data_IF_720484867822
#
_entry.id   IF_720484867822
#
_cell.length_a   1.000
_cell.length_b   1.000
_cell.length_c   1.000
_cell.angle_alpha   90.00
_cell.angle_beta   90.00
_cell.angle_gamma   90.00
#
_symmetry.space_group_name_H-M   'P 1'
#
loop_
_entity.id
_entity.type
_entity.pdbx_description
1 polymer ?
#
# COMPACT_ATOMS: atom_id res chain seq x y z
N UNK A 1 -15.83 31.00 -36.73
CA UNK A 1 -16.03 29.62 -35.50
C UNK A 1 -14.73 28.92 -34.95
N UNK A 2 -13.62 28.50 -35.66
CA UNK A 2 -12.63 28.26 -35.08
C UNK A 2 -11.78 28.70 -33.84
N UNK A 3 -11.42 30.23 -33.47
CA UNK A 3 -10.83 30.96 -32.94
C UNK A 3 -11.19 30.78 -31.44
N UNK A 4 -12.71 30.82 -31.33
CA UNK A 4 -13.34 30.22 -29.49
C UNK A 4 -12.86 29.04 -29.64
N UNK A 5 -12.66 28.27 -29.69
CA UNK A 5 -12.43 26.86 -29.69
C UNK A 5 -10.55 26.89 -28.84
N UNK A 6 -9.87 26.94 -29.64
CA UNK A 6 -8.46 26.88 -29.24
C UNK A 6 -8.02 27.50 -27.76
N UNK A 7 -8.78 28.80 -27.74
CA UNK A 7 -8.87 29.74 -26.48
C UNK A 7 -9.51 28.60 -25.24
N UNK A 8 -10.64 28.14 -25.37
CA UNK A 8 -11.22 27.42 -24.49
C UNK A 8 -10.44 26.15 -23.99
N UNK A 9 -9.73 25.39 -25.17
CA UNK A 9 -8.80 24.32 -24.75
C UNK A 9 -8.07 24.66 -23.78
N UNK A 10 -7.32 25.87 -24.32
CA UNK A 10 -5.86 26.44 -23.51
C UNK A 10 -6.37 26.45 -22.14
N UNK A 11 -7.41 27.30 -21.88
CA UNK A 11 -8.11 27.65 -20.41
C UNK A 11 -8.05 26.32 -20.11
N UNK A 12 -8.62 25.38 -20.48
CA UNK A 12 -9.17 23.80 -19.82
C UNK A 12 -8.18 23.04 -19.35
N UNK A 13 -6.97 23.07 -20.46
CA UNK A 13 -5.58 22.60 -19.82
C UNK A 13 -4.77 23.35 -18.55
N UNK A 14 -4.71 24.80 -18.61
CA UNK A 14 -4.57 25.41 -17.50
C UNK A 14 -5.54 24.93 -16.40
N UNK A 15 -5.88 25.38 -16.32
CA UNK A 15 -7.23 24.84 -15.24
C UNK A 15 -6.62 22.76 -14.90
N UNK A 16 -6.50 22.30 -15.65
CA UNK A 16 -6.25 20.97 -14.91
C UNK A 16 -5.06 20.90 -14.93
N UNK A 17 -4.11 21.57 -15.14
CA UNK A 17 -2.37 21.90 -14.87
C UNK A 17 -2.90 22.45 -13.36
N UNK A 18 -3.30 23.40 -13.38
CA UNK A 18 -3.38 24.01 -11.82
C UNK A 18 -4.07 23.35 -10.72
N UNK A 19 -5.00 22.30 -11.08
CA UNK A 19 -6.03 21.56 -9.90
C UNK A 19 -4.49 20.60 -9.45
N UNK A 20 -4.02 19.93 -10.56
CA UNK A 20 -3.24 18.96 -10.61
C UNK A 20 -1.97 19.02 -9.66
N UNK A 21 -1.67 20.34 -10.12
CA UNK A 21 -0.41 20.92 -9.41
C UNK A 21 -0.87 21.22 -7.88
N UNK A 22 -1.92 22.11 -7.66
CA UNK A 22 -2.62 22.18 -6.09
C UNK A 22 -2.61 21.07 -5.68
N UNK A 23 -3.16 19.62 -6.06
CA UNK A 23 -3.24 18.30 -5.77
C UNK A 23 -1.80 17.60 -5.25
N UNK A 24 -0.66 17.91 -6.27
CA UNK A 24 0.37 17.20 -5.54
C UNK A 24 1.20 18.42 -4.70
N UNK A 25 1.25 19.26 -4.95
CA UNK A 25 1.50 20.40 -4.02
C UNK A 25 0.78 20.07 -2.47
N UNK A 26 -0.34 19.95 -1.89
CA UNK A 26 -1.19 19.16 -0.99
C UNK A 26 -0.91 17.93 -0.94
N UNK A 27 -0.68 16.79 -1.40
CA UNK A 27 -0.02 15.72 -1.41
C UNK A 27 1.46 15.76 -0.74
N UNK A 28 2.69 16.79 -1.80
CA UNK A 28 3.75 16.95 -1.01
C UNK A 28 3.36 18.03 -0.04
N UNK A 29 3.01 18.23 0.44
CA UNK A 29 2.62 19.26 2.13
C UNK A 29 1.76 18.31 2.83
N UNK A 30 1.12 17.32 2.61
CA UNK A 30 0.41 16.52 3.03
C UNK A 30 1.75 15.52 3.92
N UNK A 31 2.74 15.34 2.66
CA UNK A 31 4.24 13.79 3.09
C UNK A 31 5.09 15.46 4.15
N UNK A 32 5.03 16.46 3.41
CA UNK A 32 6.16 17.04 4.07
C UNK A 32 5.76 17.37 5.83
N UNK A 33 4.25 17.85 6.09
CA UNK A 33 3.49 17.45 7.59
C UNK A 33 3.43 16.46 7.82
N UNK A 34 3.68 15.39 7.49
CA UNK A 34 3.57 14.12 8.13
C UNK A 34 4.56 13.45 8.82
N UNK A 35 5.95 14.59 8.73
CA UNK A 35 7.30 14.07 8.89
C UNK A 35 6.90 14.83 10.74
N UNK A 36 5.78 15.24 11.06
CA UNK A 36 5.75 15.91 12.63
C UNK A 36 5.69 15.01 13.85
N UNK A 37 5.91 14.08 13.39
CA UNK A 37 5.67 13.12 14.36
C UNK A 37 7.17 11.99 14.69
N UNK A 38 7.93 12.83 14.75
CA UNK A 38 9.62 12.44 15.52
C UNK A 38 9.76 13.30 16.32
N UNK A 39 9.43 13.22 18.04
CA UNK A 39 9.09 13.26 18.87
C UNK A 39 8.02 12.65 20.12
N UNK A 40 7.33 11.90 19.75
CA UNK A 40 6.38 11.19 20.60
C UNK A 40 7.27 9.34 20.83
N UNK A 41 7.16 9.01 21.82
CA UNK A 41 7.65 7.49 21.71
C UNK A 41 6.57 6.67 21.17
N UNK A 42 6.63 5.57 20.95
CA UNK A 42 5.40 4.62 20.06
C UNK A 42 4.19 4.17 21.47
N UNK A 43 5.32 3.77 22.35
CA UNK A 43 4.76 3.37 23.41
C UNK A 43 3.46 4.48 24.44
N UNK A 44 3.96 5.90 24.36
CA UNK A 44 2.64 6.96 24.73
C UNK A 44 1.73 6.84 23.24
N UNK A 45 2.06 6.34 22.06
CA UNK A 45 0.60 6.38 21.21
C UNK A 45 -0.09 5.17 21.56
N UNK A 46 0.56 4.08 21.75
CA UNK A 46 -0.55 3.01 21.86
C UNK A 46 -0.81 3.07 22.58
N UNK A 47 -0.53 3.49 24.61
CA UNK A 47 -0.99 3.60 25.72
C UNK A 47 -2.32 4.71 25.76
N UNK A 48 -1.99 5.53 25.25
CA UNK A 48 -2.96 6.96 24.44
C UNK A 48 -4.47 6.57 24.59
N UNK A 49 -5.51 6.96 25.51
CA UNK A 49 -6.97 6.73 24.74
C UNK A 49 -7.13 6.83 23.65
N UNK A 50 -8.42 5.73 23.08
CA UNK A 50 -8.83 5.88 21.31
C UNK A 50 -9.80 6.77 21.50
N UNK A 51 -9.60 8.10 20.98
CA UNK A 51 -10.60 9.36 20.82
C UNK A 51 -11.64 9.09 20.10
N UNK A 52 -11.37 8.82 18.76
CA UNK A 52 -12.61 8.44 17.57
C UNK A 52 -12.04 7.45 16.77
N UNK A 53 -12.74 7.11 15.56
CA UNK A 53 -12.74 5.85 14.56
C UNK A 53 -13.49 6.41 13.74
N UNK A 54 -13.38 6.34 12.21
CA UNK A 54 -13.75 6.20 10.96
C UNK A 54 -13.94 5.02 10.35
N UNK A 55 -14.51 4.59 10.11
CA UNK A 55 -14.51 3.59 9.37
C UNK A 55 -15.82 3.67 8.13
N UNK A 56 -15.36 3.96 6.62
CA UNK A 56 -15.96 4.47 4.97
C UNK A 56 -16.83 3.20 5.29
N UNK A 57 -18.34 3.34 5.92
CA UNK A 57 -19.21 2.68 5.43
C UNK A 57 -19.58 1.75 4.04
N UNK A 58 -18.53 2.33 3.04
CA UNK A 58 -19.34 1.25 1.90
C UNK A 58 -17.37 0.63 1.17
N UNK A 59 -16.62 0.56 2.43
CA UNK A 59 -16.00 -0.48 1.74
C UNK A 59 -15.75 -1.43 1.24
N UNK A 60 -17.01 -2.61 1.77
CA UNK A 60 -17.32 -3.50 1.29
C UNK A 60 -17.90 -3.72 0.03
N UNK A 61 -18.69 -2.33 -0.02
CA UNK A 61 -20.04 -2.34 -1.38
C UNK A 61 -18.80 -1.59 -2.82
N UNK A 62 -17.90 -1.01 -2.16
CA UNK A 62 -17.17 0.11 -3.34
C UNK A 62 -16.02 -1.00 -4.05
N UNK A 63 -15.91 -1.29 -2.78
CA UNK A 63 -14.36 -2.29 -2.97
C UNK A 63 -12.82 -1.20 -2.51
N UNK A 64 -13.12 0.23 -2.14
CA UNK A 64 -11.98 0.88 -1.43
C UNK A 64 -12.86 1.65 -0.43
N UNK A 65 -12.21 2.25 0.17
CA UNK A 65 -12.16 3.23 1.02
C UNK A 65 -11.63 4.03 2.58
N UNK A 66 -11.30 4.77 3.56
CA UNK A 66 -10.37 5.15 4.47
C UNK A 66 -11.34 4.37 5.63
N UNK A 67 -10.25 3.82 6.36
CA UNK A 67 -10.02 3.97 7.54
C UNK A 67 -9.53 4.71 8.95
N UNK A 68 -9.67 5.49 9.66
CA UNK A 68 -8.50 6.27 10.29
C UNK A 68 -9.25 5.73 11.57
N UNK A 69 -7.88 6.05 12.47
CA UNK A 69 -8.27 5.69 14.33
C UNK A 69 -7.30 7.10 14.71
N UNK A 70 -8.05 7.52 15.66
CA UNK A 70 -7.24 8.11 15.95
C UNK A 70 -7.05 8.63 17.93
N UNK A 71 -5.97 8.81 18.53
CA UNK A 71 -6.11 8.68 19.85
C UNK A 71 -5.46 10.11 20.53
N UNK A 72 -6.01 10.06 22.24
CA UNK A 72 -5.67 11.68 22.41
C UNK A 72 -4.25 11.74 23.49
N UNK A 73 -3.48 12.69 23.16
CA UNK A 73 -1.98 12.48 23.71
C UNK A 73 -1.77 13.30 25.13
N UNK A 74 -3.25 13.16 25.58
CA UNK A 74 -3.30 14.59 26.72
C UNK A 74 -3.15 15.50 26.72
N UNK A 75 -2.21 16.13 25.71
CA UNK A 75 -1.91 18.04 25.68
C UNK A 75 -2.45 18.74 25.12
N UNK A 76 -4.01 18.18 24.53
CA UNK A 76 -4.78 18.73 23.73
C UNK A 76 -4.54 18.45 22.35
N UNK A 77 -3.75 17.76 21.82
CA UNK A 77 -3.17 17.34 20.45
C UNK A 77 -3.77 15.04 20.26
N UNK A 78 -3.44 15.23 19.26
CA UNK A 78 -4.02 13.78 18.68
C UNK A 78 -2.96 12.79 18.03
N UNK A 79 -3.18 12.07 18.19
CA UNK A 79 -2.47 11.29 17.13
C UNK A 79 -3.30 10.71 16.43
N UNK A 80 -3.10 10.71 14.64
CA UNK A 80 -4.37 9.84 13.19
C UNK A 80 -3.81 9.54 12.44
N UNK A 81 -4.02 7.81 12.89
CA UNK A 81 -3.55 7.08 11.08
C UNK A 81 -4.48 6.91 10.33
N UNK A 82 -4.23 7.23 9.24
CA UNK A 82 -5.36 6.67 8.13
C UNK A 82 -4.74 5.68 6.97
N UNK A 83 -5.88 4.64 6.70
CA UNK A 83 -5.08 3.60 6.24
C UNK A 83 -6.68 3.24 4.76
N UNK A 84 -5.78 3.64 3.57
CA UNK A 84 -6.98 3.41 2.54
C UNK A 84 -6.47 2.18 2.20
N UNK A 85 -8.04 1.46 2.60
CA UNK A 85 -8.17 -0.14 2.55
C UNK A 85 -9.05 -0.57 1.43
N UNK A 86 -8.62 -0.98 0.47
CA UNK A 86 -9.15 -2.06 -0.80
C UNK A 86 -9.20 -3.37 -0.18
N UNK A 87 -10.43 -3.23 -0.10
CA UNK A 87 -11.11 -4.75 0.38
C UNK A 87 -11.60 -5.84 -0.51
N UNK A 88 -11.13 -5.42 -2.14
CA UNK A 88 -11.20 -6.71 -3.24
C UNK A 88 -10.02 -6.91 -3.44
N UNK A 89 -9.02 -6.12 -3.20
CA UNK A 89 -7.40 -7.01 -3.73
C UNK A 89 -6.48 -6.49 -3.32
N UNK A 90 -6.25 -5.40 -3.14
CA UNK A 90 -4.59 -5.22 -2.97
C UNK A 90 -4.51 -4.53 -1.12
N UNK A 91 -5.37 -4.94 -0.08
CA UNK A 91 -5.63 -4.51 1.05
C UNK A 91 -5.21 -2.86 1.57
N UNK A 92 -4.26 -2.61 2.31
CA UNK A 92 -3.89 -1.16 2.36
C UNK A 92 -2.87 -0.86 1.94
N UNK A 93 -3.68 -0.25 0.59
CA UNK A 93 -2.73 -0.08 -0.81
C UNK A 93 -1.95 1.62 0.22
N UNK A 94 -2.58 2.70 1.01
CA UNK A 94 -1.82 3.81 1.26
C UNK A 94 -1.95 3.49 3.20
N UNK A 95 -1.37 4.45 3.86
CA UNK A 95 -1.38 4.71 5.25
C UNK A 95 -0.44 5.74 5.18
N UNK A 96 -1.06 6.77 6.20
CA UNK A 96 -0.58 7.31 7.29
C UNK A 96 -0.23 7.86 8.43
N UNK A 97 0.35 8.22 9.24
CA UNK A 97 0.21 8.89 10.59
C UNK A 97 0.92 10.22 10.67
N UNK A 98 0.06 11.05 11.38
CA UNK A 98 0.34 12.79 11.83
C UNK A 98 -0.46 12.54 13.34
N UNK A 99 0.73 13.73 14.46
CA UNK A 99 0.10 14.59 15.49
C UNK A 99 -1.07 15.51 14.72
N UNK A 100 -2.11 15.97 14.92
CA UNK A 100 -2.86 16.75 15.00
C UNK A 100 -3.05 17.46 16.02
N UNK A 101 -3.99 18.94 15.42
CA UNK A 101 -4.77 19.66 16.63
C UNK A 101 -6.49 18.92 15.92
N UNK A 102 -7.27 19.16 17.05
CA UNK A 102 -8.71 18.95 16.87
C UNK A 102 -9.28 19.44 15.94
N UNK A 103 -9.04 20.38 15.43
CA UNK A 103 -9.21 21.57 14.17
C UNK A 103 -8.70 20.94 12.87
N UNK A 104 -7.54 20.18 12.84
CA UNK A 104 -6.76 19.90 11.77
C UNK A 104 -7.38 18.11 11.63
N UNK A 105 -8.04 17.38 12.90
CA UNK A 105 -8.56 16.00 12.90
C UNK A 105 -10.01 16.08 12.40
N UNK A 106 -10.39 17.13 12.68
CA UNK A 106 -12.25 17.24 12.18
C UNK A 106 -11.90 17.48 10.62
N UNK A 107 -10.61 18.49 9.87
CA UNK A 107 -10.64 18.97 8.34
C UNK A 107 -10.20 17.68 8.17
N UNK A 108 -9.31 16.72 8.60
CA UNK A 108 -9.19 15.48 8.08
C UNK A 108 -10.18 13.84 7.83
N UNK A 109 -11.19 14.00 9.18
CA UNK A 109 -11.74 13.55 8.68
C UNK A 109 -13.31 13.86 7.83
N UNK A 110 -13.57 15.26 7.69
CA UNK A 110 -14.38 15.95 6.52
C UNK A 110 -13.12 15.63 5.06
N UNK A 111 -12.50 15.30 4.64
CA UNK A 111 -11.98 15.11 3.16
C UNK A 111 -11.97 13.63 3.61
N UNK A 112 -12.04 13.18 4.42
CA UNK A 112 -12.19 11.55 4.50
C UNK A 112 -13.71 11.46 3.77
N UNK A 113 -14.67 12.08 4.39
CA UNK A 113 -15.73 11.38 4.04
C UNK A 113 -16.24 12.32 2.93
N UNK A 114 -15.62 13.39 2.36
CA UNK A 114 -16.24 13.46 0.48
C UNK A 114 -15.50 12.30 -0.17
N UNK A 115 -14.08 11.96 0.28
CA UNK A 115 -13.86 11.01 -0.98
C UNK A 115 -14.12 9.75 -0.87
N UNK A 116 -14.56 9.03 0.96
CA UNK A 116 -15.25 7.88 0.83
C UNK A 116 -16.24 7.55 1.80
N UNK A 117 -17.17 8.31 1.31
CA UNK A 117 -18.72 8.47 2.08
C UNK A 117 -18.41 8.94 3.19
N UNK A 118 -19.86 8.32 3.67
CA UNK A 118 -19.90 8.38 5.33
C UNK A 118 -19.52 7.81 5.82
N UNK A 119 -18.87 8.06 6.89
CA UNK A 119 -18.73 7.43 8.60
C UNK A 119 -19.26 6.34 8.88
N UNK A 120 -19.61 4.88 9.11
CA UNK A 120 -20.50 3.71 9.88
C UNK A 120 -20.20 4.11 11.05
N UNK A 121 -21.27 3.63 11.95
CA UNK A 121 -20.83 3.05 13.63
C UNK A 121 -20.30 2.04 13.33
N UNK A 122 -18.60 2.15 14.16
CA UNK A 122 -18.03 0.80 14.70
C UNK A 122 -17.45 1.66 15.82
N UNK A 123 -16.79 0.06 16.43
CA UNK A 123 -16.20 -0.03 17.34
C UNK A 123 -14.46 0.44 16.83
N UNK A 124 -13.36 0.50 18.09
CA UNK A 124 -12.02 0.58 17.25
C UNK A 124 -11.36 -0.98 17.23
N UNK A 125 -12.38 -1.92 17.55
CA UNK A 125 -11.95 -3.93 17.56
C UNK A 125 -12.06 -4.14 15.93
N UNK A 126 -13.53 -3.27 15.19
CA UNK A 126 -13.86 -3.50 14.31
C UNK A 126 -13.13 -2.31 13.48
N UNK A 127 -12.76 -1.62 13.26
CA UNK A 127 -11.73 -0.61 12.90
C UNK A 127 -10.04 -1.68 12.18
N UNK A 128 -9.52 -2.20 13.72
CA UNK A 128 -8.62 -2.81 13.37
C UNK A 128 -8.72 -3.99 12.62
N UNK A 129 -10.09 -4.49 12.83
CA UNK A 129 -9.96 -6.08 12.02
C UNK A 129 -10.43 -5.79 11.11
N UNK A 130 -10.87 -4.76 10.32
CA UNK A 130 -11.09 -4.63 9.06
C UNK A 130 -9.41 -4.08 7.93
N UNK A 131 -8.28 -3.15 9.29
CA UNK A 131 -7.29 -2.81 8.64
C UNK A 131 -6.16 -4.24 8.58
N UNK A 132 -6.35 -5.44 9.44
CA UNK A 132 -5.66 -6.43 9.80
C UNK A 132 -6.09 -7.63 8.69
N UNK A 133 -7.36 -7.80 8.49
CA UNK A 133 -8.02 -8.52 7.66
C UNK A 133 -7.60 -8.30 5.82
N UNK A 134 -7.51 -6.61 5.83
CA UNK A 134 -7.35 -6.48 5.01
C UNK A 134 -5.88 -6.66 4.22
N UNK A 135 -4.87 -6.64 5.39
CA UNK A 135 -3.61 -7.33 5.25
C UNK A 135 -3.56 -8.72 5.17
N UNK A 136 -4.28 -9.52 5.76
CA UNK A 136 -4.46 -10.66 5.48
C UNK A 136 -4.64 -11.60 4.10
N UNK A 137 -5.67 -11.01 3.44
CA UNK A 137 -6.01 -11.19 2.21
C UNK A 137 -4.88 -10.76 1.41
N UNK A 138 -4.87 -9.41 1.39
CA UNK A 138 -3.85 -9.06 0.69
C UNK A 138 -2.78 -9.95 0.13
N UNK A 139 -1.85 -10.77 1.98
CA UNK A 139 -0.91 -11.35 1.70
C UNK A 139 -0.84 -12.37 0.89
N UNK A 140 -2.42 -13.17 0.68
CA UNK A 140 -1.89 -14.40 0.37
C UNK A 140 -2.36 -14.06 -1.16
N UNK A 141 -2.26 -13.32 -1.78
CA UNK A 141 -2.14 -12.57 -3.12
C UNK A 141 -1.54 -12.07 -3.69
N UNK A 142 0.28 -12.25 -2.89
CA UNK A 142 1.17 -11.67 -2.65
C UNK A 142 1.59 -10.13 -2.54
N UNK A 143 0.18 -9.32 -2.10
CA UNK A 143 1.07 -7.75 -1.72
C UNK A 143 0.95 -7.71 -0.08
N UNK A 144 2.03 -6.40 -0.22
CA UNK A 144 2.10 -6.21 0.91
C UNK A 144 2.15 -4.59 1.02
N UNK A 145 1.45 -4.36 2.24
CA UNK A 145 1.24 -2.80 2.46
C UNK A 145 3.09 -1.92 2.29
N UNK A 146 2.34 -0.88 2.24
CA UNK A 146 3.78 0.40 1.86
C UNK A 146 4.32 0.25 3.32
N UNK A 147 5.66 1.13 2.96
CA UNK A 147 6.71 1.03 4.04
C UNK A 147 5.62 1.91 5.28
N UNK A 148 4.80 2.85 5.08
CA UNK A 148 4.40 3.88 6.02
C UNK A 148 3.25 3.12 6.93
N UNK A 149 3.00 1.68 6.37
CA UNK A 149 2.13 1.51 7.25
C UNK A 149 2.45 0.61 8.60
N UNK A 150 3.84 0.19 8.98
CA UNK A 150 4.60 -0.10 9.90
C UNK A 150 4.58 0.75 11.14
N UNK A 151 4.24 2.29 11.16
CA UNK A 151 4.26 3.23 11.50
C UNK A 151 2.52 3.51 11.79
N UNK A 152 2.10 3.96 11.04
CA UNK A 152 0.45 3.74 10.87
C UNK A 152 0.16 2.58 11.93
N UNK A 153 0.49 1.68 11.48
CA UNK A 153 -0.20 0.23 12.97
C UNK A 153 0.21 0.85 14.32
N UNK A 154 1.06 1.43 14.77
CA UNK A 154 1.21 1.83 15.48
C UNK A 154 0.08 1.82 16.33
N UNK A 155 -0.41 2.98 15.93
CA UNK A 155 -1.87 3.77 16.42
C UNK A 155 -3.07 2.16 16.85
N UNK A 156 -2.55 1.45 16.21
CA UNK A 156 -3.61 0.37 16.37
C UNK A 156 -3.22 -0.76 16.76
N UNK A 157 -1.97 -1.18 17.41
CA UNK A 157 -1.45 -2.17 17.56
C UNK A 157 -2.04 -3.02 18.72
N UNK A 158 -2.19 -1.69 19.68
CA UNK A 158 -2.60 -2.03 21.19
C UNK A 158 -4.40 -2.36 21.29
N UNK A 159 -4.83 -2.28 20.15
CA UNK A 159 -6.47 -1.95 20.03
C UNK A 159 -6.73 -3.85 20.29
N UNK A 160 -7.82 -4.17 21.26
CA UNK A 160 -8.28 -5.66 21.30
C UNK A 160 -9.10 -5.98 20.29
N UNK A 161 -9.07 -7.12 19.76
CA UNK A 161 -9.88 -7.53 18.31
C UNK A 161 -11.04 -8.38 18.83
N UNK A 162 -10.88 -8.88 19.96
CA UNK A 162 -11.80 -10.67 20.67
C UNK A 162 -13.45 -10.27 20.62
N UNK A 163 -13.77 -8.90 20.78
CA UNK A 163 -15.49 -9.00 21.14
C UNK A 163 -15.60 -7.60 19.55
N UNK A 164 -14.52 -7.66 18.21
CA UNK A 164 -15.04 -6.96 17.25
C UNK A 164 -16.21 -7.64 16.45
N UNK A 165 -17.04 -6.67 16.09
CA UNK A 165 -18.33 -7.42 15.04
C UNK A 165 -17.57 -8.02 13.90
N UNK A 166 -18.45 -8.83 13.64
CA UNK A 166 -17.71 -9.75 12.64
C UNK A 166 -17.56 -8.56 11.15
N UNK A 167 -16.70 -8.74 10.16
CA UNK A 167 -16.12 -8.09 8.92
C UNK A 167 -16.31 -8.92 7.73
N UNK A 168 -17.09 -8.37 7.12
CA UNK A 168 -17.44 -8.99 5.47
C UNK A 168 -16.28 -9.44 5.06
N UNK A 169 -16.80 -10.96 4.28
CA UNK A 169 -15.65 -11.53 3.63
C UNK A 169 -14.94 -10.60 2.30
N UNK A 170 -13.80 -10.28 2.37
CA UNK A 170 -12.67 -9.71 1.39
C UNK A 170 -12.92 -10.05 -0.19
N UNK A 171 -12.59 -9.69 -0.49
CA UNK A 171 -13.16 -9.69 -2.55
C UNK A 171 -14.15 -9.57 -2.54
N UNK A 172 -14.52 -9.65 -3.88
CA UNK A 172 -15.89 -9.60 -4.79
C UNK A 172 -16.19 -10.59 -5.21
N UNK A 173 -17.39 -10.72 -4.59
CA UNK A 173 -18.17 -11.83 -4.76
C UNK A 173 -17.55 -13.20 -4.26
N UNK A 174 -16.60 -13.02 -3.40
CA UNK A 174 -15.84 -14.20 -3.22
C UNK A 174 -14.68 -14.82 -3.72
N UNK A 175 -13.85 -13.82 -4.60
CA UNK A 175 -12.83 -13.90 -5.74
C UNK A 175 -12.39 -12.15 -5.38
N UNK A 176 -10.51 -12.22 -5.70
CA UNK A 176 -9.95 -11.09 -5.72
C UNK A 176 -10.63 -10.14 -7.08
N UNK A 177 -10.51 -9.13 -6.88
CA UNK A 177 -10.80 -8.39 -8.24
C UNK A 177 -10.23 -7.24 -7.96
N UNK A 178 -9.25 -6.51 -8.86
CA UNK A 178 -8.73 -5.04 -9.00
C UNK A 178 -9.07 -4.33 -9.94
N UNK A 179 -9.92 -2.88 -9.50
CA UNK A 179 -9.81 -1.89 -10.26
C UNK A 179 -8.71 -0.85 -10.00
N UNK A 180 -8.46 -0.30 -11.31
CA UNK A 180 -6.92 1.04 -11.54
C UNK A 180 -7.80 2.02 -10.84
N UNK A 181 -6.74 2.22 -10.23
CA UNK A 181 -6.97 4.04 -9.82
C UNK A 181 -5.97 4.41 -10.66
N UNK A 182 -6.72 5.83 -10.24
CA UNK A 182 -6.04 7.57 -11.71
C UNK A 182 -5.06 7.38 -11.13
N UNK A 183 -3.90 6.91 -10.22
CA UNK A 183 -2.74 6.51 -10.12
C UNK A 183 -1.59 5.62 -11.06
N UNK A 184 -2.46 4.64 -11.34
CA UNK A 184 -2.08 3.46 -11.23
C UNK A 184 -1.41 3.28 -12.44
N UNK A 185 0.20 3.39 -12.73
CA UNK A 185 0.68 3.16 -13.76
C UNK A 185 0.36 2.00 -14.33
N UNK A 186 1.20 1.67 -15.77
CA UNK A 186 1.03 0.73 -16.76
C UNK A 186 2.21 -0.70 -15.90
N UNK A 187 3.18 -0.27 -15.30
CA UNK A 187 4.27 -1.10 -14.79
C UNK A 187 3.47 -1.46 -13.22
N UNK A 188 2.69 -0.85 -13.05
CA UNK A 188 2.34 -1.40 -11.69
C UNK A 188 1.03 -2.00 -11.84
N UNK A 189 -0.01 -1.82 -12.72
CA UNK A 189 -1.25 -2.82 -13.31
C UNK A 189 -0.50 -4.04 -13.47
N UNK A 190 0.29 -4.03 -14.93
CA UNK A 190 1.58 -5.32 -14.62
C UNK A 190 1.97 -6.71 -13.72
N UNK A 191 2.75 -5.86 -12.82
CA UNK A 191 2.52 -6.35 -11.48
C UNK A 191 1.59 -7.00 -10.91
N UNK A 192 0.77 -6.34 -11.05
CA UNK A 192 -0.44 -6.51 -9.83
C UNK A 192 -1.18 -7.94 -10.39
N UNK A 193 -1.05 -7.86 -12.23
CA UNK A 193 -1.67 -8.67 -13.19
C UNK A 193 -0.89 -10.35 -12.78
N UNK A 194 0.72 -9.84 -12.88
CA UNK A 194 1.61 -11.01 -12.57
C UNK A 194 1.24 -11.50 -11.39
N UNK A 195 1.36 -11.03 -10.72
CA UNK A 195 0.72 -11.67 -8.81
C UNK A 195 -0.34 -12.14 -8.90
N UNK A 196 -1.90 -11.74 -8.95
CA UNK A 196 -2.68 -12.46 -9.51
C UNK A 196 -3.20 -14.13 -10.02
N UNK A 197 -2.26 -13.68 -11.77
CA UNK A 197 -1.78 -14.90 -12.38
C UNK A 197 -1.04 -15.61 -11.58
N UNK A 198 0.03 -15.45 -10.59
CA UNK A 198 0.51 -16.40 -9.85
C UNK A 198 -0.39 -17.27 -8.72
N UNK A 199 -0.64 -16.49 -7.92
CA UNK A 199 -1.60 -17.20 -6.83
C UNK A 199 -3.06 -17.55 -7.23
N UNK A 200 -3.60 -16.97 -7.86
CA UNK A 200 -4.96 -16.88 -8.64
C UNK A 200 -5.43 -18.02 -9.69
N UNK A 201 -4.11 -18.24 -10.52
CA UNK A 201 -4.23 -18.71 -11.99
C UNK A 201 -5.16 -17.45 -12.59
N UNK A 202 -4.68 -17.80 -14.40
CA UNK A 202 -5.42 -16.87 -15.52
C UNK A 202 -6.77 -16.96 -14.87
N UNK A 203 -7.53 -15.81 -15.09
CA UNK A 203 -9.56 -15.92 -15.39
C UNK A 203 -9.55 -16.33 -13.71
N UNK A 204 -8.60 -16.49 -12.60
CA UNK A 204 -9.27 -16.80 -10.75
C UNK A 204 -9.58 -15.47 -10.50
N UNK A 205 -9.62 -14.01 -11.13
CA UNK A 205 -9.83 -12.84 -10.54
C UNK A 205 -10.43 -11.82 -11.28
N UNK A 206 -11.13 -11.34 -11.45
CA UNK A 206 -11.62 -9.93 -11.61
C UNK A 206 -10.44 -8.60 -11.83
N UNK A 207 -10.70 -8.36 -13.15
CA UNK A 207 -9.64 -7.09 -13.74
C UNK A 207 -10.51 -5.91 -14.46
N UNK A 208 -10.15 -4.72 -14.03
CA UNK A 208 -11.57 -3.72 -14.55
C UNK A 208 -9.98 -2.48 -14.43
N UNK A 209 -10.11 -2.54 -15.40
CA UNK A 209 -9.06 -1.11 -15.90
C UNK A 209 -10.15 0.34 -16.63
N UNK A 210 -10.32 0.94 -15.21
CA UNK A 210 -11.21 2.21 -15.56
C UNK A 210 -10.23 3.40 -16.50
N UNK A 211 -10.43 3.19 -17.42
CA UNK A 211 -10.14 4.22 -18.65
C UNK A 211 -10.37 5.64 -18.01
N UNK A 212 -9.63 6.69 -18.30
CA UNK A 212 -10.00 8.27 -17.59
C UNK A 212 -11.09 7.98 -18.47
N UNK A 213 -12.46 8.54 -18.46
CA UNK A 213 -13.72 9.20 -18.99
C UNK A 213 -13.39 10.19 -20.06
N UNK A 214 -11.86 10.63 -20.20
CA UNK A 214 -11.67 11.82 -21.23
C UNK A 214 -10.99 11.05 -22.35
N UNK A 215 -11.01 9.63 -22.26
CA UNK A 215 -10.53 9.25 -23.97
C UNK A 215 -12.06 8.17 -24.48
N UNK A 216 -12.54 8.78 -24.78
CA UNK A 216 -13.59 8.79 -26.12
C UNK A 216 -13.24 8.47 -27.13
N UNK A 217 -12.73 7.28 -27.95
CA UNK A 217 -11.76 7.21 -29.37
C UNK A 217 -12.64 8.12 -30.64
N UNK A 218 -11.63 8.69 -31.03
CA UNK A 218 -11.77 8.78 -32.60
C UNK A 218 -10.65 7.82 -32.77
N UNK A 219 -11.08 6.97 -33.50
CA UNK A 219 -12.04 6.40 -34.83
C UNK A 219 -10.83 6.83 -35.72
N UNK A 220 -10.09 5.98 -36.47
CA UNK A 220 -9.47 5.04 -37.44
C UNK A 220 -8.27 6.13 -37.53
N UNK A 221 -7.08 5.60 -36.84
CA UNK A 221 -5.51 6.15 -37.60
C UNK A 221 -4.81 4.82 -38.82
N UNK A 222 -5.20 5.37 -39.88
CA UNK A 222 -4.23 4.74 -40.97
C UNK A 222 -2.66 4.49 -40.92
N UNK A 223 -2.36 3.00 -40.29
CA UNK A 223 -0.97 3.13 -41.30
C UNK A 223 0.15 4.43 -40.80
N UNK A 224 1.04 4.19 -39.78
CA UNK A 224 2.08 5.00 -39.75
C UNK A 224 3.41 4.10 -39.80
N UNK A 225 4.01 4.22 -40.94
CA UNK A 225 5.19 3.00 -41.00
C UNK A 225 6.48 3.18 -40.39
N UNK A 226 6.99 1.76 -40.04
CA UNK A 226 8.43 1.86 -39.73
C UNK A 226 9.26 2.99 -40.33
N UNK A 227 9.32 4.14 -39.65
CA UNK A 227 11.10 4.99 -39.82
C UNK A 227 11.59 5.61 -38.39
N UNK A 228 12.43 5.06 -37.86
CA UNK A 228 12.86 6.76 -37.16
C UNK A 228 12.54 6.63 -35.72
N UNK A 229 12.94 6.07 -34.42
CA UNK A 229 13.38 6.29 -33.27
C UNK A 229 14.65 5.82 -32.65
N UNK A 230 15.74 6.98 -33.27
CA UNK A 230 16.75 6.48 -32.74
C UNK A 230 16.87 5.98 -31.40
N UNK A 231 17.43 4.81 -31.33
CA UNK A 231 18.21 4.09 -29.85
C UNK A 231 19.51 4.95 -28.90
N UNK A 232 19.04 5.87 -28.59
CA UNK A 232 20.01 6.24 -27.74
C UNK A 232 19.70 6.50 -26.16
N UNK A 233 19.80 4.95 -25.51
CA UNK A 233 20.35 5.67 -23.94
C UNK A 233 19.46 6.18 -22.87
N UNK A 234 19.03 5.42 -22.37
CA UNK A 234 19.06 6.12 -21.05
C UNK A 234 19.77 5.62 -19.90
N UNK A 235 20.85 5.74 -19.38
CA UNK A 235 21.56 5.14 -18.42
C UNK A 235 20.95 4.96 -17.24
N UNK A 236 21.39 3.58 -16.53
CA UNK A 236 20.64 2.80 -15.32
C UNK A 236 20.67 3.46 -14.23
N UNK A 237 19.62 4.31 -13.68
CA UNK A 237 19.39 4.48 -11.64
C UNK A 237 18.36 3.49 -11.85
N UNK A 238 18.17 2.85 -11.58
CA UNK A 238 17.56 1.69 -10.65
C UNK A 238 18.16 1.12 -9.98
N UNK A 239 18.03 1.70 -8.67
CA UNK A 239 18.46 0.93 -6.99
C UNK A 239 18.28 -0.15 -6.96
N UNK A 240 19.16 -0.67 -5.96
CA UNK A 240 19.02 -1.96 -5.60
C UNK A 240 18.41 -2.26 -4.86
N UNK A 241 17.41 -3.34 -5.17
CA UNK A 241 16.72 -4.21 -4.50
C UNK A 241 17.23 -5.85 -4.35
N UNK A 242 18.21 -5.37 -3.37
CA UNK A 242 18.64 -6.66 -2.56
C UNK A 242 17.99 -7.42 -2.45
N UNK A 243 17.72 -8.87 -3.05
CA UNK A 243 16.79 -10.24 -2.48
C UNK A 243 18.29 -10.52 -1.24
N UNK A 244 16.95 -10.05 -0.29
CA UNK A 244 17.74 -10.85 1.17
C UNK A 244 16.96 -12.49 0.83
N UNK A 245 17.85 -13.23 0.75
CA UNK A 245 17.85 -14.96 1.52
C UNK A 245 18.05 -15.07 3.03
N UNK A 246 17.08 -15.90 2.95
CA UNK A 246 15.95 -16.34 4.23
C UNK A 246 17.34 -17.06 5.19
N UNK A 247 17.96 -16.59 5.85
CA UNK A 247 18.70 -16.84 6.93
C UNK A 247 19.69 -15.76 7.87
N UNK A 248 18.88 -14.89 8.85
CA UNK A 248 20.02 -13.94 9.14
C UNK A 248 21.17 -13.95 10.01
N UNK A 249 22.35 -14.23 9.59
CA UNK A 249 23.56 -14.27 9.72
C UNK A 249 24.62 -13.66 9.12
N UNK A 250 25.16 -12.53 9.70
CA UNK A 250 26.02 -11.37 9.41
C UNK A 250 27.28 -12.11 9.03
N UNK A 251 27.86 -12.09 8.16
CA UNK A 251 29.08 -12.51 8.15
C UNK A 251 30.26 -11.23 7.68
N UNK A 252 30.83 -10.97 8.79
CA UNK A 252 31.93 -9.70 8.12
C UNK A 252 32.87 -10.68 8.17
N UNK A 253 33.85 -9.89 5.96
CA UNK A 253 34.51 -9.91 5.78
C UNK A 253 35.71 -8.65 5.83
N UNK A 254 36.08 -8.27 6.46
CA UNK A 254 37.81 -7.47 6.69
C UNK A 254 38.33 -7.71 5.29
N UNK A 255 38.77 -6.70 4.69
CA UNK A 255 39.99 -6.55 3.74
C UNK A 255 41.28 -6.86 4.15
N UNK A 256 41.61 -7.39 3.28
CA UNK A 256 43.44 -8.56 3.41
C UNK A 256 43.62 -9.50 2.44
N UNK A 257 44.44 -8.30 1.06
CA UNK A 257 45.36 -9.03 0.53
C UNK A 257 45.41 -10.15 -0.98
N UNK A 258 45.20 -9.39 -1.55
CA UNK A 258 45.83 -10.44 -3.14
C UNK A 258 46.80 -11.35 -2.76
N UNK A 259 46.62 -12.56 -2.82
CA UNK A 259 47.77 -13.97 -3.26
C UNK A 259 47.01 -14.72 -2.95
N UNK A 260 46.13 -16.01 -3.61
CA UNK A 260 46.95 -17.35 -3.08
C UNK A 260 45.40 -18.10 -3.79
N UNK A 261 46.26 -19.00 -4.67
CA UNK A 261 45.47 -20.03 -5.85
C UNK A 261 44.60 -21.10 -5.19
N UNK A 262 43.34 -21.88 -5.27
CA UNK A 262 42.88 -22.23 -4.23
C UNK A 262 43.42 -24.10 -4.21
N UNK A 263 43.25 -24.48 -3.18
CA UNK A 263 43.59 -25.97 -2.82
C UNK A 263 42.87 -26.91 -3.66
N UNK A 264 43.35 -28.19 -4.14
CA UNK A 264 42.29 -29.07 -4.76
C UNK A 264 41.81 -30.03 -3.74
N UNK A 265 40.66 -30.25 -4.03
CA UNK A 265 39.40 -30.99 -3.46
C UNK A 265 40.35 -32.43 -2.93
N UNK A 266 40.42 -32.99 -1.47
CA UNK A 266 40.62 -34.47 -0.89
C UNK A 266 39.59 -34.41 -0.55
N UNK A 267 39.24 -35.75 -0.74
CA UNK A 267 38.38 -36.70 -0.17
C UNK A 267 38.46 -37.17 1.35
N UNK A 268 38.10 -37.41 2.18
CA UNK A 268 37.53 -38.22 3.46
C UNK A 268 37.06 -36.98 4.25
N UNK A 269 35.80 -38.11 5.49
CA UNK A 269 35.49 -39.55 5.44
C UNK A 269 34.18 -39.48 6.67
N UNK A 270 33.29 -40.01 6.57
CA UNK A 270 32.40 -40.30 7.39
C UNK A 270 33.03 -40.81 8.97
N UNK A 271 31.89 -40.14 9.82
CA UNK A 271 32.24 -40.51 11.06
C UNK A 271 30.89 -39.95 11.86
N UNK A 272 29.69 -40.93 12.20
CA UNK A 272 29.19 -41.36 13.66
C UNK A 272 28.62 -40.16 14.20
N UNK A 273 27.55 -40.36 14.73
CA UNK A 273 26.42 -39.45 16.06
C UNK A 273 26.11 -38.18 15.52
N UNK A 274 24.67 -38.13 15.82
CA UNK A 274 23.79 -39.01 16.87
C UNK A 274 22.29 -38.79 16.01
N UNK A 275 21.60 -40.00 16.49
CA UNK A 275 20.26 -40.31 16.23
C UNK A 275 19.21 -39.60 16.85
N UNK A 276 18.16 -39.03 16.59
CA UNK A 276 16.76 -38.99 16.69
C UNK A 276 16.37 -39.22 18.19
N UNK A 277 15.45 -38.23 19.06
CA UNK A 277 14.32 -38.65 19.23
C UNK A 277 12.58 -38.17 19.35
N UNK A 278 12.17 -38.71 17.81
CA UNK A 278 10.80 -38.66 18.39
C UNK A 278 10.08 -40.07 18.74
N UNK A 279 9.37 -40.27 19.69
CA UNK A 279 8.56 -41.35 20.10
C UNK A 279 7.13 -40.71 20.62
N UNK A 280 6.13 -41.04 19.85
CA UNK A 280 4.41 -40.82 20.63
C UNK A 280 4.33 -42.21 20.81
N UNK A 281 3.50 -42.68 21.41
CA UNK A 281 2.60 -43.91 21.96
C UNK A 281 1.22 -43.33 21.64
N UNK A 282 0.11 -44.41 20.29
CA UNK A 282 -0.86 -44.33 20.89
C UNK A 282 -1.55 -45.77 21.86
N UNK A 283 -2.29 -45.30 22.49
CA UNK A 283 -3.62 -46.03 22.95
C UNK A 283 -4.83 -46.30 22.20
#
# INVERSE_FOLDING_TARGET
>A
MAKKNRARIAKNRARKKQRVAAKKKQQKRAHAVARAYDGVPLRLIREAPIHDVYVAASIFRVGTGHVVVCRSLGDGSFVAAAFLVDAYCLGVKDSFMRIVSRDQYDELLAGMSEVSGRKRNATPAYARSVIDGAVAYAHELGFEPGGEFKRARQVIEAIDVDDADAVPAFGNGGRPHYISGPHDSSLMIERIRRSLDRHCGPGGYGFTILSDPGNMEEGDDPGWDDEDVNAEAWEDDDDDFLLHDMDGTPHYVEEGDRTRKPPRKGKRRLSDRVRTLFSRPHA
#
